data_IF_293694464850
#
_entry.id   IF_293694464850
#
_cell.length_a   1.000
_cell.length_b   1.000
_cell.length_c   1.000
_cell.angle_alpha   90.00
_cell.angle_beta   90.00
_cell.angle_gamma   90.00
#
_symmetry.space_group_name_H-M   'P 1'
#
loop_
_entity.id
_entity.type
_entity.pdbx_description
1 polymer ?
#
# COMPACT_ATOMS: atom_id res chain seq x y z
N UNK A 1 22.50 3.80 -5.86
CA UNK A 1 23.00 3.07 -6.60
C UNK A 1 21.65 1.94 -6.06
N UNK A 2 20.63 1.78 -6.15
CA UNK A 2 19.40 0.77 -6.00
C UNK A 2 19.85 -0.61 -6.15
N UNK A 3 20.23 -1.27 -4.97
CA UNK A 3 20.10 -3.08 -5.40
C UNK A 3 18.65 -3.45 -5.04
N UNK A 4 18.54 -3.82 -6.25
CA UNK A 4 17.21 -4.77 -6.72
C UNK A 4 17.56 -6.26 -6.14
N UNK A 5 16.92 -6.45 -5.12
CA UNK A 5 17.10 -7.87 -4.71
C UNK A 5 15.90 -8.52 -5.40
N UNK A 6 16.21 -9.52 -6.08
CA UNK A 6 15.39 -10.46 -6.76
C UNK A 6 14.51 -11.83 -5.66
N UNK A 7 13.68 -11.52 -5.38
CA UNK A 7 13.30 -12.93 -4.86
C UNK A 7 12.39 -13.48 -6.35
N UNK A 8 12.40 -15.20 -5.73
CA UNK A 8 11.94 -15.99 -6.91
C UNK A 8 10.50 -16.16 -7.11
N UNK A 9 9.55 -14.97 -6.29
CA UNK A 9 8.35 -14.72 -6.83
C UNK A 9 7.55 -13.44 -6.86
N UNK A 10 7.87 -13.24 -7.97
CA UNK A 10 6.82 -11.62 -8.66
C UNK A 10 6.70 -10.40 -8.02
N UNK A 11 7.85 -10.33 -6.66
CA UNK A 11 7.92 -9.18 -6.11
C UNK A 11 9.13 -8.54 -6.19
N UNK A 12 8.39 -7.07 -7.56
CA UNK A 12 9.31 -6.01 -7.94
C UNK A 12 9.28 -5.32 -7.09
N UNK A 13 10.19 -4.98 -5.50
CA UNK A 13 10.27 -3.85 -4.79
C UNK A 13 10.87 -2.43 -5.82
N UNK A 14 10.97 -1.57 -6.04
CA UNK A 14 10.90 -0.31 -6.72
C UNK A 14 10.97 0.85 -5.81
N UNK A 15 11.88 1.89 -5.33
CA UNK A 15 11.70 2.78 -4.29
C UNK A 15 13.10 3.47 -4.40
N UNK A 16 13.38 4.17 -5.03
CA UNK A 16 14.95 4.61 -4.87
C UNK A 16 14.40 6.51 -5.88
N UNK A 17 14.16 7.18 -5.25
CA UNK A 17 14.24 8.45 -5.78
C UNK A 17 15.29 9.29 -5.54
N UNK A 18 16.47 8.71 -6.19
CA UNK A 18 17.57 9.24 -6.32
C UNK A 18 17.95 10.16 -7.33
N UNK A 19 16.94 11.19 -7.23
CA UNK A 19 16.99 12.81 -7.68
C UNK A 19 16.77 14.23 -7.22
N UNK A 20 17.77 14.98 -7.60
CA UNK A 20 17.50 16.09 -6.67
C UNK A 20 16.16 16.77 -5.37
N UNK A 21 15.57 16.36 -4.91
CA UNK A 21 14.71 17.28 -3.79
C UNK A 21 14.47 19.04 -4.39
N UNK A 22 13.43 19.44 -5.34
CA UNK A 22 13.58 20.88 -5.59
C UNK A 22 13.12 20.95 -3.69
N UNK A 23 13.58 22.45 -3.32
CA UNK A 23 12.99 23.12 -2.24
C UNK A 23 11.70 22.95 -2.29
N UNK A 24 10.70 22.87 -1.03
CA UNK A 24 9.40 22.96 -1.13
C UNK A 24 8.78 21.56 -1.79
N UNK A 25 9.31 20.68 -2.28
CA UNK A 25 7.92 19.51 -2.56
C UNK A 25 8.65 18.55 -1.60
N UNK A 26 7.59 18.26 -1.15
CA UNK A 26 8.00 17.33 -0.34
C UNK A 26 7.42 15.90 -1.12
N UNK A 27 8.12 14.51 -1.26
CA UNK A 27 8.78 13.68 -1.75
C UNK A 27 7.81 12.65 -0.54
N UNK A 28 7.38 11.42 -0.94
CA UNK A 28 6.38 10.56 -0.37
C UNK A 28 6.81 9.29 -0.99
N UNK A 29 7.79 8.42 -0.58
CA UNK A 29 8.39 7.25 -1.21
C UNK A 29 7.11 6.06 -0.88
N UNK A 30 6.98 5.53 -2.01
CA UNK A 30 5.63 4.15 -1.85
C UNK A 30 6.55 3.32 -2.30
N UNK A 31 6.44 1.80 -1.52
CA UNK A 31 6.69 0.65 -2.20
C UNK A 31 5.61 -0.16 -2.60
N UNK A 32 5.78 -0.34 -3.81
CA UNK A 32 4.57 -1.14 -4.70
C UNK A 32 4.75 -2.43 -4.44
N UNK A 33 4.46 -3.77 -4.01
CA UNK A 33 4.21 -5.19 -4.25
C UNK A 33 3.20 -5.57 -5.37
N UNK A 34 3.91 -6.65 -6.27
CA UNK A 34 2.91 -7.39 -6.87
C UNK A 34 2.82 -8.79 -6.14
N UNK A 35 1.57 -9.52 -6.03
CA UNK A 35 1.07 -10.59 -5.30
C UNK A 35 0.33 -11.15 -6.11
N UNK A 36 0.99 -11.80 -7.03
CA UNK A 36 0.22 -12.57 -8.09
C UNK A 36 -0.47 -11.70 -8.60
N UNK A 37 -2.08 -11.64 -8.61
CA UNK A 37 -2.67 -10.58 -9.67
C UNK A 37 -3.28 -9.44 -8.56
N UNK A 38 -2.70 -9.29 -7.47
CA UNK A 38 -3.00 -8.46 -6.43
C UNK A 38 -1.95 -6.99 -6.48
N UNK A 39 -2.16 -6.02 -6.06
CA UNK A 39 -1.04 -5.05 -5.80
C UNK A 39 -1.24 -4.03 -4.52
N UNK A 40 -0.31 -4.37 -3.86
CA UNK A 40 -0.38 -4.11 -2.51
C UNK A 40 1.13 -2.78 -2.99
N UNK A 41 0.19 -1.15 -2.14
CA UNK A 41 0.89 0.40 -2.12
C UNK A 41 0.96 0.84 -0.71
N UNK A 42 2.19 0.75 -0.29
CA UNK A 42 2.88 0.65 0.90
C UNK A 42 3.81 1.91 1.61
N UNK A 43 3.38 2.51 2.54
CA UNK A 43 4.07 3.96 3.16
C UNK A 43 4.66 3.08 4.54
N UNK A 44 6.00 2.99 4.99
CA UNK A 44 6.69 2.29 5.71
C UNK A 44 7.03 3.73 7.14
N UNK A 45 6.96 4.60 6.57
CA UNK A 45 6.47 5.80 7.13
C UNK A 45 6.09 6.17 8.50
N UNK A 46 4.22 5.63 7.74
CA UNK A 46 3.37 5.89 8.29
C UNK A 46 2.96 4.19 9.07
N UNK A 47 3.78 3.63 8.48
CA UNK A 47 2.80 2.23 8.71
C UNK A 47 1.27 2.33 7.56
N UNK A 48 0.86 2.66 6.78
CA UNK A 48 -0.04 2.49 5.79
C UNK A 48 -0.03 2.03 4.52
N UNK A 49 -1.44 1.19 3.85
CA UNK A 49 -1.32 0.92 2.81
C UNK A 49 -2.29 0.39 2.17
N UNK A 50 -2.72 0.12 1.07
CA UNK A 50 -3.46 -0.16 0.29
C UNK A 50 -3.10 -1.52 -0.08
N UNK A 51 -4.52 -2.17 -0.19
CA UNK A 51 -4.07 -3.35 -1.60
C UNK A 51 -5.30 -3.79 -2.62
N UNK A 52 -4.90 -3.40 -3.90
CA UNK A 52 -5.64 -3.38 -4.93
C UNK A 52 -5.91 -4.72 -4.98
N UNK A 53 -7.24 -5.58 -5.24
CA UNK A 53 -7.49 -6.85 -5.94
C UNK A 53 -7.76 -6.89 -7.25
N UNK A 54 -7.67 -7.79 -7.92
CA UNK A 54 -8.00 -8.20 -9.07
C UNK A 54 -8.99 -8.19 -9.75
N UNK A 55 -9.53 -7.73 -10.90
CA UNK A 55 -11.01 -7.75 -11.47
C UNK A 55 -11.97 -8.68 -10.92
N UNK A 56 -13.25 -8.35 -10.26
CA UNK A 56 -13.74 -9.17 -9.97
C UNK A 56 -13.85 -10.36 -8.41
N UNK A 57 -12.69 -9.94 -8.53
CA UNK A 57 -12.23 -10.61 -6.56
C UNK A 57 -12.75 -9.49 -5.68
N UNK A 58 -13.25 -10.03 -4.99
CA UNK A 58 -13.97 -9.09 -3.35
C UNK A 58 -13.65 -9.69 -2.32
N UNK A 59 -12.71 -10.60 -1.95
CA UNK A 59 -11.76 -10.95 -0.66
C UNK A 59 -10.48 -10.80 -1.46
N UNK A 60 -9.09 -11.26 -0.95
CA UNK A 60 -7.83 -11.59 -0.93
C UNK A 60 -8.38 -13.15 -0.45
N UNK A 61 -7.33 -13.41 -1.85
CA UNK A 61 -6.98 -15.27 -1.07
C UNK A 61 -6.38 -15.41 0.02
N UNK A 62 -5.87 -16.59 0.48
CA UNK A 62 -4.91 -16.98 1.77
C UNK A 62 -3.69 -16.86 1.42
N UNK A 63 -3.08 -16.87 0.31
CA UNK A 63 -1.42 -16.69 -0.39
C UNK A 63 -1.14 -15.92 -0.32
N UNK A 64 -2.36 -14.61 -0.45
CA UNK A 64 -2.09 -13.13 -0.53
C UNK A 64 -1.86 -12.65 0.84
N UNK A 65 -2.83 -13.35 1.77
CA UNK A 65 -2.71 -12.96 3.25
C UNK A 65 -1.45 -13.25 3.76
N UNK A 66 -1.22 -14.60 3.49
CA UNK A 66 0.36 -14.99 4.06
C UNK A 66 1.54 -14.65 3.52
N UNK A 67 1.54 -14.04 2.43
CA UNK A 67 2.87 -13.25 2.26
C UNK A 67 2.54 -12.02 2.87
N UNK A 68 1.43 -10.99 2.75
CA UNK A 68 1.04 -10.10 3.49
C UNK A 68 1.77 -9.91 4.78
N UNK A 69 1.27 -11.06 5.52
CA UNK A 69 2.01 -11.09 7.30
C UNK A 69 3.44 -11.53 7.22
N UNK A 70 4.03 -12.42 6.06
CA UNK A 70 5.49 -12.67 6.34
C UNK A 70 6.41 -11.22 5.72
N UNK A 71 5.14 -10.43 5.18
CA UNK A 71 6.40 -8.97 4.85
C UNK A 71 5.69 -7.63 6.08
N UNK A 72 5.27 -8.51 7.06
CA UNK A 72 4.72 -7.49 8.70
C UNK A 72 3.31 -6.64 8.14
N UNK A 73 2.89 -7.03 7.25
CA UNK A 73 1.34 -6.50 6.94
C UNK A 73 0.21 -6.89 6.75
N UNK A 74 -0.78 -6.11 7.42
CA UNK A 74 -1.99 -6.96 7.78
C UNK A 74 -2.96 -6.20 7.12
N UNK A 75 -4.21 -6.55 6.98
CA UNK A 75 -5.20 -6.38 6.38
C UNK A 75 -6.06 -5.67 7.38
N UNK A 76 -6.55 -4.45 7.30
CA UNK A 76 -7.12 -3.75 8.64
C UNK A 76 -8.36 -4.23 8.73
N UNK A 77 -8.81 -4.61 9.96
CA UNK A 77 -10.06 -5.11 10.37
C UNK A 77 -10.83 -3.81 10.12
N UNK A 78 -12.22 -4.09 9.51
CA UNK A 78 -13.07 -3.15 9.28
C UNK A 78 -14.74 -3.77 10.06
N UNK A 79 -15.23 -3.74 9.43
CA UNK A 79 -16.90 -3.75 10.36
C UNK A 79 -17.31 -5.06 10.46
N UNK A 80 -17.91 -6.53 11.20
CA UNK A 80 -17.78 -7.32 11.43
C UNK A 80 -16.89 -7.83 11.05
N UNK A 81 -15.54 -8.64 11.19
CA UNK A 81 -14.68 -9.40 10.67
C UNK A 81 -14.56 -9.46 9.40
N UNK A 82 -15.07 -8.44 8.98
CA UNK A 82 -14.91 -8.19 7.40
C UNK A 82 -13.57 -7.15 7.26
N UNK A 83 -12.71 -7.68 6.17
CA UNK A 83 -11.93 -6.12 6.04
C UNK A 83 -12.10 -4.86 5.33
N UNK A 84 -11.50 -4.39 6.21
CA UNK A 84 -11.78 -2.63 5.96
C UNK A 84 -11.35 -1.97 4.22
N UNK A 85 -12.62 -1.80 3.78
CA UNK A 85 -12.63 -1.05 2.29
C UNK A 85 -12.14 0.49 2.25
N UNK A 86 -11.31 0.70 1.73
CA UNK A 86 -11.05 1.99 1.17
C UNK A 86 -11.47 2.74 0.00
N UNK A 87 -11.80 1.48 -1.07
CA UNK A 87 -13.05 2.02 -2.11
C UNK A 87 -13.23 1.46 -3.37
N UNK A 88 -13.21 1.49 -4.66
CA UNK A 88 -12.31 0.76 -5.21
C UNK A 88 -12.18 1.87 -6.67
N UNK A 89 -11.58 0.70 -7.59
CA UNK A 89 -10.21 1.66 -8.28
C UNK A 89 -11.13 2.30 -9.69
N UNK A 90 -10.77 3.48 -10.78
CA UNK A 90 -11.25 3.51 -11.86
C UNK A 90 -11.88 2.42 -12.38
N UNK A 91 -10.99 1.24 -12.41
CA UNK A 91 -11.39 -0.21 -13.11
C UNK A 91 -12.80 -0.95 -12.41
N UNK A 92 -13.15 -0.91 -11.19
CA UNK A 92 -13.83 -1.14 -10.63
C UNK A 92 -13.23 -1.99 -9.50
N UNK A 93 -11.73 -2.46 -9.52
CA UNK A 93 -11.14 -3.39 -8.31
C UNK A 93 -11.38 -2.91 -6.77
N UNK A 94 -11.62 -3.69 -6.38
CA UNK A 94 -11.59 -3.80 -4.97
C UNK A 94 -10.61 -3.35 -3.97
N UNK A 95 -10.65 -2.22 -3.37
CA UNK A 95 -8.92 -1.46 -2.70
C UNK A 95 -9.51 -1.72 -1.13
N UNK A 96 -8.60 -2.54 -0.59
CA UNK A 96 -8.34 -3.17 0.72
C UNK A 96 -7.24 -1.92 1.98
N UNK A 97 -7.75 -1.57 3.07
CA UNK A 97 -6.28 -0.96 3.74
C UNK A 97 -5.67 -1.89 4.29
N UNK A 98 -4.45 -1.49 4.51
CA UNK A 98 -3.25 -2.01 5.31
C UNK A 98 -2.96 -1.60 6.33
N UNK A 99 -1.94 -1.94 7.16
CA UNK A 99 -1.41 -1.67 8.43
C UNK A 99 -0.28 -2.29 8.71
N UNK A 100 0.64 -1.72 8.87
CA UNK A 100 2.02 -2.47 9.24
C UNK A 100 1.72 -2.88 10.74
N UNK A 101 2.42 -4.41 11.28
CA UNK A 101 2.42 -4.72 12.29
C UNK A 101 3.97 -4.32 13.23
N UNK A 102 4.75 -4.02 12.45
CA UNK A 102 5.81 -3.05 13.26
C UNK A 102 5.82 -1.60 14.14
N UNK A 103 6.52 -1.21 14.58
CA UNK A 103 6.30 0.13 15.34
C UNK A 103 7.02 0.85 14.92
N UNK A 104 5.77 1.85 14.08
CA UNK A 104 6.18 3.31 13.37
C UNK A 104 7.05 4.45 14.43
N UNK A 105 8.30 4.33 14.52
CA UNK A 105 9.08 5.40 15.02
C UNK A 105 9.92 6.38 14.55
N UNK A 106 9.78 8.04 14.42
CA UNK A 106 8.38 8.69 15.33
C UNK A 106 7.20 8.25 14.48
N UNK A 107 6.16 8.49 15.71
CA UNK A 107 4.68 8.56 15.43
C UNK A 107 4.53 9.59 14.11
N UNK A 108 4.24 9.01 13.20
CA UNK A 108 3.92 10.60 11.79
C UNK A 108 2.48 11.47 12.41
N UNK A 109 3.05 12.65 12.31
CA UNK A 109 2.63 13.87 12.47
C UNK A 109 0.90 13.99 11.72
N UNK A 110 -0.36 14.78 11.66
CA UNK A 110 -1.11 14.53 10.98
C UNK A 110 -1.34 14.77 9.93
N UNK A 111 -0.11 16.02 9.47
CA UNK A 111 -0.31 16.35 7.81
C UNK A 111 0.69 15.32 6.86
N UNK A 112 1.57 14.99 7.81
CA UNK A 112 2.40 13.67 7.27
C UNK A 112 1.64 12.68 7.05
N UNK A 113 0.19 12.15 7.45
CA UNK A 113 -0.42 10.75 7.39
C UNK A 113 -1.42 11.25 6.24
N UNK A 114 -1.73 12.51 6.59
CA UNK A 114 -2.57 13.04 5.50
C UNK A 114 -2.10 12.98 4.21
N UNK A 115 -0.97 13.61 3.74
CA UNK A 115 -0.27 14.02 2.51
C UNK A 115 0.29 12.00 2.17
N UNK A 116 0.24 11.00 2.83
CA UNK A 116 0.64 9.95 2.49
C UNK A 116 -0.72 8.92 2.56
N UNK A 117 -1.62 9.11 2.80
CA UNK A 117 -3.06 8.80 2.56
C UNK A 117 -3.27 9.27 1.45
N UNK A 118 -3.24 10.53 1.00
CA UNK A 118 -3.67 11.30 -0.44
C UNK A 118 -2.82 10.55 -1.49
N UNK A 119 -1.47 10.49 -1.53
CA UNK A 119 -0.97 9.81 -2.19
C UNK A 119 -1.05 8.29 -2.64
N UNK A 120 -1.26 7.45 -1.59
CA UNK A 120 -2.04 6.10 -1.49
C UNK A 120 -3.22 5.98 -2.72
N UNK A 121 -3.93 6.76 -2.31
CA UNK A 121 -5.10 6.46 -2.91
C UNK A 121 -5.00 6.96 -4.43
N UNK A 122 -3.78 8.14 -5.11
CA UNK A 122 -3.89 8.04 -6.33
C UNK A 122 -2.90 7.23 -6.84
N UNK A 123 -1.79 6.92 -6.18
CA UNK A 123 -1.44 5.71 -6.63
C UNK A 123 -2.39 4.44 -7.16
N UNK A 124 -2.62 4.23 -5.91
CA UNK A 124 -4.23 3.02 -5.82
C UNK A 124 -4.68 3.27 -7.38
N UNK A 125 -5.13 4.65 -8.10
CA UNK A 125 -6.15 5.02 -8.61
C UNK A 125 -7.50 5.06 -8.04
N UNK A 126 -7.95 5.52 -6.72
CA UNK A 126 -9.01 4.79 -5.99
C UNK A 126 -9.64 6.17 -6.77
N UNK A 127 -10.96 5.44 -7.39
CA UNK A 127 -12.01 6.82 -7.31
C UNK A 127 -12.77 7.77 -6.14
N UNK A 128 -12.27 8.82 -5.90
CA UNK A 128 -12.42 9.71 -5.06
C UNK A 128 -14.09 9.75 -5.11
N UNK A 129 -14.57 9.18 -3.90
CA UNK A 129 -16.78 9.25 -3.97
C UNK A 129 -16.78 10.63 -4.26
N UNK A 130 -17.80 11.04 -5.10
CA UNK A 130 -18.51 12.06 -5.45
C UNK A 130 -19.06 12.90 -4.44
#
# INVERSE_FOLDING_TARGET
>A
MPSTTYLPHGVAIACSSDDAARPGVDYIDLAVVELDAATAYLDELTGTGLLALPPGVHSPDPATLDELDRLGWLVLDGNQGFPAIAGRTTGGNLVLCLYADFAVTPEPDRTTLHNTLTALHFAAGLLENP
#
